data_IF_584999432286
#
_entry.id   IF_584999432286
#
_cell.length_a   1.000
_cell.length_b   1.000
_cell.length_c   1.000
_cell.angle_alpha   90.00
_cell.angle_beta   90.00
_cell.angle_gamma   90.00
#
_symmetry.space_group_name_H-M   'P 1'
#
loop_
_entity.id
_entity.type
_entity.pdbx_description
1 polymer ?
#
# COMPACT_ATOMS: atom_id res chain seq x y z
N UNK A 1 -24.66 -43.98 7.65
CA UNK A 1 -25.99 -43.15 7.42
C UNK A 1 -25.51 -42.38 8.52
N UNK A 2 -24.98 -41.28 8.32
CA UNK A 2 -25.11 -40.40 9.81
C UNK A 2 -25.55 -38.88 8.73
N UNK A 3 -26.17 -38.55 8.92
CA UNK A 3 -26.84 -36.82 8.75
C UNK A 3 -26.16 -36.20 9.21
N UNK A 4 -25.49 -34.77 8.72
CA UNK A 4 -25.37 -33.56 9.60
C UNK A 4 -26.52 -32.67 8.61
N UNK A 5 -27.30 -32.03 10.12
CA UNK A 5 -28.31 -31.41 9.61
C UNK A 5 -27.75 -29.40 9.47
N UNK A 6 -27.96 -29.05 9.14
CA UNK A 6 -27.33 -27.34 8.45
C UNK A 6 -28.42 -26.62 9.10
N UNK A 7 -28.59 -25.91 10.31
CA UNK A 7 -30.01 -24.76 10.36
C UNK A 7 -29.79 -23.62 9.31
N UNK A 8 -30.63 -22.94 9.27
CA UNK A 8 -30.23 -21.52 8.37
C UNK A 8 -30.63 -20.98 9.21
N UNK A 9 -29.13 -19.92 8.88
CA UNK A 9 -29.81 -18.28 9.23
C UNK A 9 -29.75 -17.30 8.32
N UNK A 10 -29.87 -15.99 8.51
CA UNK A 10 -31.14 -15.30 7.91
C UNK A 10 -31.28 -13.79 7.34
N UNK A 11 -30.78 -14.28 5.62
CA UNK A 11 -31.02 -12.95 4.87
C UNK A 11 -32.01 -13.16 3.78
N UNK A 12 -32.80 -12.39 3.38
CA UNK A 12 -33.77 -13.02 2.15
C UNK A 12 -32.94 -12.68 1.35
N UNK A 13 -32.93 -14.00 0.10
CA UNK A 13 -32.39 -14.21 -0.97
C UNK A 13 -32.10 -13.61 -1.63
N UNK A 14 -33.45 -12.61 -2.12
CA UNK A 14 -33.16 -11.34 -2.99
C UNK A 14 -32.23 -9.80 -2.67
N UNK A 15 -32.01 -9.65 -1.48
CA UNK A 15 -31.06 -8.97 -1.10
C UNK A 15 -29.72 -9.19 -2.04
N UNK A 16 -29.12 -10.47 -1.77
CA UNK A 16 -28.07 -11.02 -2.36
C UNK A 16 -27.66 -10.85 -3.82
N UNK A 17 -28.50 -11.38 -4.38
CA UNK A 17 -28.82 -11.17 -5.97
C UNK A 17 -29.07 -9.69 -6.56
N UNK A 18 -29.45 -9.08 -5.86
CA UNK A 18 -30.13 -7.61 -6.55
C UNK A 18 -27.93 -6.66 -6.09
N UNK A 19 -27.49 -7.19 -5.01
CA UNK A 19 -25.69 -6.68 -5.00
C UNK A 19 -25.17 -7.79 -5.77
N UNK A 20 -25.09 -8.49 -6.61
CA UNK A 20 -24.68 -9.64 -7.34
C UNK A 20 -24.53 -8.54 -8.84
N UNK A 21 -26.01 -8.41 -9.09
CA UNK A 21 -26.45 -8.07 -10.53
C UNK A 21 -26.16 -6.75 -10.94
N UNK A 22 -25.81 -5.68 -9.59
CA UNK A 22 -25.27 -4.64 -9.43
C UNK A 22 -23.70 -4.97 -9.81
N UNK A 23 -22.79 -5.02 -9.12
CA UNK A 23 -21.44 -5.58 -9.47
C UNK A 23 -21.32 -6.34 -11.04
N UNK A 24 -22.51 -7.18 -11.55
CA UNK A 24 -22.24 -7.43 -12.85
C UNK A 24 -22.58 -6.59 -13.97
N UNK A 25 -23.23 -5.58 -13.58
CA UNK A 25 -23.95 -4.53 -14.77
C UNK A 25 -22.59 -3.21 -14.69
N UNK A 26 -21.49 -3.19 -13.68
CA UNK A 26 -20.79 -2.22 -13.30
C UNK A 26 -19.49 -2.66 -14.05
N UNK A 27 -18.99 -3.64 -13.66
CA UNK A 27 -18.08 -4.68 -14.86
C UNK A 27 -18.65 -4.59 -16.08
N UNK A 28 -19.72 -4.77 -16.38
CA UNK A 28 -19.93 -4.58 -18.17
C UNK A 28 -19.94 -3.26 -18.66
N UNK A 29 -20.26 -2.12 -18.15
CA UNK A 29 -19.80 -0.91 -18.47
C UNK A 29 -18.58 -0.38 -18.59
N UNK A 30 -17.61 -1.27 -17.47
CA UNK A 30 -15.94 -0.47 -17.66
C UNK A 30 -15.61 -1.03 -18.64
N UNK A 31 -16.11 -2.54 -18.93
CA UNK A 31 -14.84 -3.63 -20.36
C UNK A 31 -15.33 -2.95 -21.64
N UNK A 32 -16.25 -1.77 -21.66
CA UNK A 32 -16.67 -1.78 -23.32
C UNK A 32 -16.28 -0.72 -23.77
N UNK A 33 -14.59 0.01 -23.38
CA UNK A 33 -14.16 1.05 -23.77
C UNK A 33 -13.34 0.42 -24.77
N UNK A 34 -12.28 -0.96 -25.04
CA UNK A 34 -11.42 -1.36 -25.61
C UNK A 34 -11.83 -2.42 -26.35
N UNK A 35 -11.73 -2.45 -27.92
CA UNK A 35 -12.30 -3.81 -28.87
C UNK A 35 -10.99 -5.12 -28.51
N UNK A 36 -11.56 -5.95 -28.10
CA UNK A 36 -11.95 -6.94 -29.32
C UNK A 36 -11.45 -8.09 -28.51
N UNK A 37 -12.42 -9.53 -28.48
CA UNK A 37 -12.18 -10.62 -28.53
C UNK A 37 -11.84 -11.02 -27.22
N UNK A 38 -11.99 -11.18 -25.96
CA UNK A 38 -11.49 -12.15 -25.05
C UNK A 38 -12.40 -13.38 -25.02
N UNK A 39 -11.54 -14.15 -25.56
CA UNK A 39 -12.08 -16.03 -25.19
C UNK A 39 -13.27 -16.16 -24.66
N UNK A 40 -14.40 -16.79 -24.74
CA UNK A 40 -15.42 -17.12 -23.76
C UNK A 40 -15.32 -18.17 -22.32
N UNK A 41 -13.78 -18.73 -22.48
CA UNK A 41 -12.67 -19.51 -21.60
C UNK A 41 -12.19 -18.50 -20.73
N UNK A 42 -11.62 -17.30 -20.85
CA UNK A 42 -10.98 -16.46 -19.79
C UNK A 42 -11.95 -15.65 -19.38
N UNK A 43 -12.80 -14.82 -19.83
CA UNK A 43 -14.14 -14.67 -18.76
C UNK A 43 -14.35 -15.48 -18.10
N UNK A 44 -14.70 -16.81 -18.36
CA UNK A 44 -15.29 -18.02 -17.27
C UNK A 44 -14.45 -17.81 -16.05
N UNK A 45 -13.28 -17.98 -16.59
CA UNK A 45 -12.00 -18.46 -15.69
C UNK A 45 -11.90 -16.98 -14.80
N UNK A 46 -12.24 -16.10 -15.01
CA UNK A 46 -12.18 -14.26 -14.59
C UNK A 46 -13.09 -14.29 -13.35
N UNK A 47 -14.64 -14.74 -14.20
CA UNK A 47 -16.04 -14.79 -13.52
C UNK A 47 -15.57 -15.77 -12.25
N UNK A 48 -15.16 -17.24 -12.51
CA UNK A 48 -14.86 -18.29 -11.22
C UNK A 48 -13.76 -17.58 -10.26
N UNK A 49 -12.41 -16.85 -10.77
CA UNK A 49 -11.34 -15.97 -9.90
C UNK A 49 -12.13 -15.07 -9.20
N UNK A 50 -13.39 -14.26 -9.64
CA UNK A 50 -14.07 -12.96 -8.79
C UNK A 50 -15.14 -13.70 -8.11
N UNK A 51 -15.71 -15.27 -8.46
CA UNK A 51 -16.62 -16.06 -7.63
C UNK A 51 -16.13 -16.28 -6.69
N UNK A 52 -14.85 -16.75 -6.47
CA UNK A 52 -13.91 -17.54 -5.71
C UNK A 52 -14.01 -16.31 -4.31
N UNK A 53 -13.64 -15.18 -4.46
CA UNK A 53 -13.69 -14.66 -3.03
C UNK A 53 -14.74 -14.11 -2.49
N UNK A 54 -15.92 -14.55 -3.19
CA UNK A 54 -17.57 -14.43 -3.08
C UNK A 54 -18.12 -15.87 -2.33
N UNK A 55 -16.96 -16.65 -1.95
CA UNK A 55 -17.71 -18.00 -1.43
C UNK A 55 -16.73 -18.86 -0.43
N UNK A 56 -15.77 -18.04 0.07
CA UNK A 56 -14.53 -18.33 1.26
C UNK A 56 -15.58 -18.80 2.90
N UNK A 57 -15.64 -20.20 2.83
CA UNK A 57 -16.82 -20.74 4.40
C UNK A 57 -16.11 -19.54 4.93
N UNK A 58 -17.23 -18.77 5.67
CA UNK A 58 -17.12 -18.68 7.39
C UNK A 58 -15.87 -18.92 8.26
N UNK A 59 -15.39 -20.25 8.17
CA UNK A 59 -14.45 -20.87 8.46
C UNK A 59 -13.06 -20.75 8.94
N UNK A 60 -12.73 -19.88 7.76
CA UNK A 60 -11.36 -19.15 7.59
C UNK A 60 -11.09 -17.89 8.29
N UNK A 61 -12.03 -17.35 8.77
CA UNK A 61 -11.99 -16.53 9.81
C UNK A 61 -10.93 -16.47 10.88
N UNK A 62 -9.83 -17.64 11.10
CA UNK A 62 -9.67 -18.21 12.44
C UNK A 62 -7.84 -17.20 12.19
N UNK A 63 -7.35 -15.86 11.23
CA UNK A 63 -6.57 -15.55 11.73
C UNK A 63 -6.86 -14.39 12.03
N UNK A 64 -7.42 -14.28 13.17
CA UNK A 64 -7.00 -13.40 14.21
C UNK A 64 -5.74 -12.78 14.43
N UNK A 65 -5.70 -10.95 14.46
CA UNK A 65 -4.28 -10.44 13.93
C UNK A 65 -3.51 -10.73 14.53
N UNK A 66 -2.12 -11.41 14.01
CA UNK A 66 -0.88 -11.46 14.24
C UNK A 66 -0.98 -10.01 14.86
N UNK A 67 -0.65 -9.90 16.24
CA UNK A 67 0.23 -8.56 17.02
C UNK A 67 0.64 -7.59 15.99
N UNK A 68 -0.49 -6.46 15.49
CA UNK A 68 0.40 -5.41 14.45
C UNK A 68 1.28 -4.69 15.03
N UNK A 69 1.52 -4.69 16.40
CA UNK A 69 2.24 -4.14 17.20
C UNK A 69 3.64 -4.42 17.21
N UNK A 70 4.97 -3.43 16.70
CA UNK A 70 6.25 -3.73 17.22
C UNK A 70 6.45 -3.10 18.30
N UNK A 71 7.20 -3.22 19.17
CA UNK A 71 7.41 -2.83 20.72
C UNK A 71 8.47 -2.04 20.47
N UNK A 72 9.87 -3.02 20.53
CA UNK A 72 11.10 -2.55 20.64
C UNK A 72 12.00 -2.73 19.56
N UNK A 73 11.65 -2.55 18.27
CA UNK A 73 12.45 -2.49 16.76
C UNK A 73 13.60 -1.26 16.86
N UNK A 74 14.53 -1.92 16.59
CA UNK A 74 15.75 -1.05 16.02
C UNK A 74 15.18 -0.95 14.66
N UNK A 75 15.88 0.40 13.40
CA UNK A 75 16.18 0.05 12.27
C UNK A 75 17.09 -1.22 12.17
N UNK A 76 18.27 -1.30 12.83
CA UNK A 76 19.18 -2.04 12.50
C UNK A 76 19.13 -3.36 13.25
N UNK A 77 17.71 -3.71 13.75
CA UNK A 77 16.81 -4.80 13.93
C UNK A 77 15.99 -5.58 13.09
N UNK A 78 15.73 -5.01 11.83
CA UNK A 78 14.82 -5.30 10.88
C UNK A 78 15.57 -6.05 10.18
N UNK A 79 14.50 -7.27 10.37
CA UNK A 79 15.54 -8.60 9.53
C UNK A 79 15.58 -8.24 8.28
N UNK A 80 16.53 -8.77 7.68
CA UNK A 80 16.90 -8.94 6.27
C UNK A 80 16.04 -9.14 5.17
N UNK A 81 15.03 -9.62 5.52
CA UNK A 81 13.64 -10.11 4.33
C UNK A 81 12.37 -9.30 4.64
N UNK A 82 12.92 -8.32 5.43
CA UNK A 82 11.38 -7.39 5.93
C UNK A 82 11.43 -6.02 5.15
N UNK A 83 10.47 -6.01 4.93
CA UNK A 83 10.60 -3.89 4.09
C UNK A 83 10.28 -3.31 4.98
N UNK A 84 11.00 -1.91 5.36
CA UNK A 84 10.81 -1.49 5.82
C UNK A 84 9.83 0.09 5.48
N UNK A 85 8.69 0.27 5.30
CA UNK A 85 8.11 1.95 5.23
C UNK A 85 7.98 2.82 5.99
N UNK A 86 8.12 4.21 5.79
CA UNK A 86 8.06 4.78 6.49
C UNK A 86 6.67 5.89 6.17
N UNK A 87 5.92 6.21 6.89
CA UNK A 87 4.95 7.18 6.61
C UNK A 87 4.44 8.12 6.90
N UNK A 88 4.16 9.50 6.44
CA UNK A 88 3.63 10.34 7.15
C UNK A 88 2.45 11.00 6.39
N UNK A 89 1.29 11.75 7.26
CA UNK A 89 0.33 12.51 6.62
C UNK A 89 0.50 14.67 6.81
N UNK A 90 1.02 15.07 5.99
CA UNK A 90 0.64 16.51 6.28
C UNK A 90 -0.59 16.98 5.89
N UNK A 91 -1.13 17.84 6.90
CA UNK A 91 -2.21 19.01 6.39
C UNK A 91 -1.38 20.40 6.75
N UNK A 92 -1.69 21.23 5.51
CA UNK A 92 -1.31 22.98 5.57
C UNK A 92 -3.21 23.59 6.46
N UNK A 93 -2.90 24.74 7.02
CA UNK A 93 -3.80 25.31 7.44
C UNK A 93 -5.04 24.37 8.37
N UNK A 94 -4.53 23.02 8.78
CA UNK A 94 -5.23 22.16 9.64
C UNK A 94 -7.00 22.96 10.20
N UNK A 95 -8.28 22.33 8.99
CA UNK A 95 -9.25 22.34 9.57
C UNK A 95 -9.78 23.61 9.13
N UNK A 96 -9.17 24.64 8.34
CA UNK A 96 -9.82 25.73 7.11
C UNK A 96 -9.97 24.89 5.78
N UNK A 97 -11.13 26.22 5.34
CA UNK A 97 -11.25 26.21 3.68
C UNK A 97 -10.30 25.89 2.98
N UNK A 98 -9.10 26.34 3.14
CA UNK A 98 -7.65 25.89 2.41
C UNK A 98 -6.68 25.52 2.93
N UNK A 99 -7.37 24.21 3.67
CA UNK A 99 -6.63 23.06 4.33
C UNK A 99 -6.11 21.71 2.97
N UNK A 100 -4.82 22.28 2.46
CA UNK A 100 -4.39 21.61 1.39
C UNK A 100 -3.24 20.18 2.25
N UNK A 101 -3.96 18.63 2.24
CA UNK A 101 -3.17 17.50 2.79
C UNK A 101 -2.19 17.32 1.60
N UNK A 102 -1.04 16.37 2.15
CA UNK A 102 -0.27 15.60 1.53
C UNK A 102 0.11 14.51 2.11
N UNK A 103 0.54 13.20 1.12
CA UNK A 103 0.94 11.88 1.79
C UNK A 103 2.89 12.05 1.59
N UNK A 104 3.53 10.86 2.82
CA UNK A 104 4.84 10.86 2.08
C UNK A 104 4.85 9.21 2.20
N UNK A 105 5.15 8.51 1.52
CA UNK A 105 5.87 6.96 1.59
C UNK A 105 6.96 6.98 1.44
N UNK A 106 8.02 6.36 2.22
CA UNK A 106 9.42 6.22 2.13
C UNK A 106 9.67 4.65 2.22
N UNK A 107 10.21 3.89 1.01
CA UNK A 107 10.66 3.21 1.38
C UNK A 107 11.81 2.97 1.97
N UNK A 108 12.24 2.69 3.41
CA UNK A 108 12.67 3.56 4.02
C UNK A 108 14.39 2.17 4.25
N UNK A 109 13.94 0.60 3.67
CA UNK A 109 15.24 0.05 3.04
C UNK A 109 16.13 0.50 2.40
N UNK A 110 17.10 0.59 2.17
CA UNK A 110 18.25 1.10 1.52
C UNK A 110 18.36 -0.18 -0.16
N UNK A 111 17.88 0.22 -0.81
CA UNK A 111 18.27 -0.34 -2.39
C UNK A 111 17.32 -0.52 -2.96
N UNK A 112 16.82 -0.80 -3.98
CA UNK A 112 15.94 -0.83 -5.48
C UNK A 112 14.54 -0.02 -4.75
N UNK A 113 13.76 -0.21 -3.99
CA UNK A 113 12.24 -0.15 -3.49
C UNK A 113 12.60 1.48 -3.07
N UNK A 114 13.62 2.35 -3.32
CA UNK A 114 13.88 3.62 -3.16
C UNK A 114 13.15 4.41 -4.31
N UNK A 115 13.02 3.66 -5.19
CA UNK A 115 12.44 4.37 -6.52
C UNK A 115 10.95 4.13 -6.32
N UNK A 116 10.22 3.75 -5.41
CA UNK A 116 8.76 3.56 -5.45
C UNK A 116 8.15 4.70 -4.08
N UNK A 117 9.34 5.76 -3.37
CA UNK A 117 8.96 6.45 -2.65
C UNK A 117 8.23 7.23 -3.42
N UNK A 118 6.63 7.56 -2.60
CA UNK A 118 5.77 7.89 -3.14
C UNK A 118 5.25 9.72 -2.36
N UNK A 119 4.97 11.02 -3.06
CA UNK A 119 4.88 11.88 -2.07
C UNK A 119 3.82 12.82 -2.83
N UNK A 120 2.65 12.89 -2.98
CA UNK A 120 1.75 13.87 -3.69
C UNK A 120 0.34 14.67 -2.45
N UNK A 121 0.19 15.34 -3.07
CA UNK A 121 -1.12 16.23 -2.72
C UNK A 121 -2.44 14.78 -2.55
N UNK A 122 -2.89 14.96 -1.58
CA UNK A 122 -4.04 14.06 -2.04
C UNK A 122 -5.49 14.79 -1.53
N UNK A 123 -6.83 14.88 -1.94
CA UNK A 123 -8.02 15.00 -1.95
C UNK A 123 -8.99 14.15 -1.22
N UNK A 124 -9.86 14.69 0.28
CA UNK A 124 -10.63 14.11 0.94
C UNK A 124 -12.13 14.91 1.33
N UNK A 125 -12.93 14.87 1.84
CA UNK A 125 -14.24 15.62 1.92
C UNK A 125 -13.90 16.59 3.32
N UNK A 126 -12.83 15.79 4.14
CA UNK A 126 -12.30 16.75 5.07
C UNK A 126 -10.71 16.85 5.10
N UNK A 127 -10.24 17.81 4.89
CA UNK A 127 -8.72 18.00 5.61
C UNK A 127 -8.58 18.06 7.14
N UNK A 128 -8.28 16.91 7.96
CA UNK A 128 -7.00 17.25 8.93
C UNK A 128 -6.27 16.48 8.68
N UNK A 129 -5.42 16.71 9.72
CA UNK A 129 -3.84 15.43 10.00
C UNK A 129 -4.08 14.20 10.21
N UNK A 130 -4.93 13.90 10.56
CA UNK A 130 -5.72 12.41 11.10
C UNK A 130 -5.99 12.01 9.74
N UNK A 131 -6.75 12.55 9.14
CA UNK A 131 -7.54 11.68 7.47
C UNK A 131 -5.50 12.16 6.78
N UNK A 132 -4.90 12.75 6.50
CA UNK A 132 -3.57 12.31 5.95
C UNK A 132 -3.28 11.47 6.27
N UNK A 133 -2.86 11.52 7.84
CA UNK A 133 -1.70 10.13 8.06
C UNK A 133 -2.67 8.93 7.32
N UNK A 134 -3.94 8.59 7.82
CA UNK A 134 -4.77 7.29 7.59
C UNK A 134 -4.78 7.29 6.21
N UNK A 135 -4.64 8.56 5.12
CA UNK A 135 -4.29 8.19 3.88
C UNK A 135 -2.58 8.20 3.42
N UNK A 136 -1.79 8.11 4.23
CA UNK A 136 -0.84 7.75 4.17
C UNK A 136 -0.59 6.41 4.22
N UNK A 137 -1.03 5.97 5.47
CA UNK A 137 -1.27 4.59 5.14
C UNK A 137 -1.77 3.84 4.50
N UNK A 138 -3.03 4.21 3.91
CA UNK A 138 -3.61 3.42 2.75
C UNK A 138 -2.73 3.71 1.67
N UNK A 139 -2.19 4.95 0.81
CA UNK A 139 -1.23 5.12 -0.28
C UNK A 139 -0.28 3.78 -0.26
N UNK A 140 0.55 3.35 1.57
CA UNK A 140 1.40 2.63 1.54
C UNK A 140 0.80 1.12 1.26
N UNK A 141 -0.38 1.05 1.89
CA UNK A 141 -0.69 -0.48 1.45
C UNK A 141 -1.43 -0.58 0.20
N UNK A 142 -2.08 0.53 -0.59
CA UNK A 142 -2.17 0.36 -2.03
C UNK A 142 -0.91 -0.24 -2.91
N UNK A 143 0.26 0.81 -2.79
CA UNK A 143 1.73 0.52 -3.37
C UNK A 143 2.29 -0.90 -2.80
N UNK A 144 1.94 -1.64 -1.45
CA UNK A 144 1.86 -2.96 -1.64
C UNK A 144 1.17 -3.86 -2.36
N UNK A 145 0.19 -3.70 -2.55
CA UNK A 145 -0.48 -3.98 -3.43
C UNK A 145 0.07 -4.32 -4.95
N UNK A 146 0.28 -2.85 -5.39
CA UNK A 146 0.07 -2.76 -7.02
C UNK A 146 1.95 -3.62 -6.96
N UNK A 147 2.13 -3.62 -6.02
CA UNK A 147 3.97 -4.29 -6.29
C UNK A 147 3.83 -5.76 -6.31
N UNK A 148 3.05 -6.44 -5.34
CA UNK A 148 2.63 -7.79 -5.15
C UNK A 148 1.16 -8.48 -5.34
N UNK A 149 0.67 -7.73 -6.41
CA UNK A 149 -0.63 -8.54 -7.23
C UNK A 149 -0.50 -9.38 -8.39
N UNK A 150 1.05 -9.06 -9.13
CA UNK A 150 1.47 -10.01 -9.70
C UNK A 150 2.55 -11.34 -9.34
N UNK A 151 2.82 -11.62 -8.38
CA UNK A 151 3.36 -12.38 -8.07
C UNK A 151 2.97 -13.87 -8.13
N UNK A 152 1.61 -13.81 -8.04
CA UNK A 152 0.98 -15.20 -7.68
C UNK A 152 0.75 -16.48 -8.47
N UNK A 153 1.82 -16.53 -9.82
CA UNK A 153 1.76 -17.10 -10.97
C UNK A 153 3.19 -17.88 -10.94
N UNK A 154 4.16 -17.62 -10.02
CA UNK A 154 5.45 -18.40 -10.32
C UNK A 154 6.12 -18.65 -8.61
N UNK A 155 5.66 -20.57 -9.12
CA UNK A 155 6.11 -21.37 -7.84
C UNK A 155 7.39 -21.27 -6.77
N UNK A 156 8.35 -20.53 -7.64
CA UNK A 156 9.94 -20.83 -7.53
C UNK A 156 9.81 -18.66 -6.97
N UNK A 157 8.97 -18.30 -6.87
CA UNK A 157 9.02 -17.04 -5.87
C UNK A 157 8.57 -17.18 -5.27
N UNK A 158 9.02 -17.68 -3.81
CA UNK A 158 8.01 -17.92 -2.74
C UNK A 158 8.09 -16.47 -1.52
N UNK A 159 7.61 -16.74 -0.83
CA UNK A 159 7.00 -15.76 -0.02
C UNK A 159 6.85 -14.62 0.06
N UNK A 160 5.73 -13.53 0.27
CA UNK A 160 5.41 -12.48 0.50
C UNK A 160 6.30 -11.92 1.32
N UNK A 161 6.79 -10.81 1.29
CA UNK A 161 7.81 -10.46 2.34
C UNK A 161 7.05 -9.68 3.82
N UNK A 162 7.72 -9.71 4.94
CA UNK A 162 7.40 -9.23 5.79
C UNK A 162 7.54 -7.72 5.87
N UNK A 163 6.36 -7.00 6.20
CA UNK A 163 6.61 -5.41 6.04
C UNK A 163 6.64 -4.83 7.25
N UNK A 164 7.08 -3.96 7.88
CA UNK A 164 6.82 -3.23 9.32
C UNK A 164 6.60 -1.33 8.23
N UNK A 165 6.01 -1.03 8.58
CA UNK A 165 5.57 0.22 8.25
C UNK A 165 5.79 0.91 9.76
N UNK A 166 6.94 2.14 9.41
CA UNK A 166 7.05 2.99 10.69
C UNK A 166 6.11 4.08 10.50
N UNK A 167 5.77 4.70 11.98
CA UNK A 167 4.83 6.55 11.51
C UNK A 167 5.37 7.21 13.11
N UNK A 168 4.99 8.36 13.13
CA UNK A 168 5.15 8.76 14.63
C UNK A 168 4.00 9.45 14.93
N UNK A 169 2.53 9.09 14.23
CA UNK A 169 1.58 9.08 14.60
C UNK A 169 0.84 8.25 15.26
N UNK A 170 0.30 8.50 17.07
CA UNK A 170 0.45 7.47 17.92
C UNK A 170 -1.43 7.05 17.19
N UNK A 171 -1.89 8.40 17.11
CA UNK A 171 -3.49 8.07 16.74
C UNK A 171 -3.50 6.83 15.18
N UNK A 172 -2.48 6.86 14.25
CA UNK A 172 -2.80 5.86 13.23
C UNK A 172 -2.49 4.40 13.79
N UNK A 173 -1.47 4.24 14.51
CA UNK A 173 -0.63 3.11 15.48
C UNK A 173 -1.30 2.53 16.47
N UNK A 174 -1.52 3.22 16.95
CA UNK A 174 -2.56 3.00 18.05
C UNK A 174 -3.76 2.43 17.24
N UNK A 175 -4.64 3.25 16.45
CA UNK A 175 -5.81 2.87 15.86
C UNK A 175 -5.73 1.24 15.37
N UNK A 176 -5.02 1.18 14.77
CA UNK A 176 -4.78 -0.20 14.17
C UNK A 176 -4.33 -1.15 15.11
N UNK A 177 -3.23 -1.32 16.08
CA UNK A 177 -3.31 -2.06 16.91
C UNK A 177 -3.63 -2.12 18.27
N UNK A 178 -4.53 -1.48 18.64
CA UNK A 178 -5.58 -1.11 19.88
C UNK A 178 -6.74 -1.15 19.39
N UNK A 179 -7.21 0.08 18.72
CA UNK A 179 -8.60 0.15 19.00
C UNK A 179 -9.47 -0.07 17.69
N UNK A 180 -8.89 -0.22 16.40
CA UNK A 180 -10.13 -0.76 15.28
C UNK A 180 -10.18 -2.21 15.48
N UNK A 181 -9.27 -3.28 16.19
CA UNK A 181 -9.92 -4.35 16.62
C UNK A 181 -11.41 -4.55 17.40
N UNK A 182 -11.62 -3.85 18.19
CA UNK A 182 -12.17 -3.41 18.94
C UNK A 182 -13.68 -2.80 18.43
N UNK A 183 -13.39 -1.82 17.43
CA UNK A 183 -14.30 -1.16 16.41
C UNK A 183 -14.91 -2.08 15.83
N UNK A 184 -13.97 -2.87 15.04
CA UNK A 184 -14.85 -3.97 14.33
C UNK A 184 -15.95 -5.02 14.77
N UNK A 185 -15.40 -5.47 16.17
CA UNK A 185 -16.23 -6.15 16.92
C UNK A 185 -17.80 -5.24 17.18
N UNK A 186 -17.61 -4.23 17.35
CA UNK A 186 -18.81 -2.92 17.77
C UNK A 186 -19.27 -2.29 16.90
N UNK A 187 -18.96 -2.81 15.36
CA UNK A 187 -19.50 -2.19 14.33
C UNK A 187 -19.18 -0.72 14.56
N UNK A 188 -18.06 -0.08 14.45
CA UNK A 188 -17.46 1.10 14.32
C UNK A 188 -17.95 2.08 15.48
N UNK A 189 -18.45 1.90 16.55
CA UNK A 189 -19.24 2.85 17.39
C UNK A 189 -17.86 2.79 18.42
N UNK A 190 -17.73 4.37 18.61
CA UNK A 190 -17.13 4.45 20.43
C UNK A 190 -17.92 4.35 21.60
N UNK A 191 -16.49 4.80 22.69
CA UNK A 191 -17.13 4.46 24.21
C UNK A 191 -18.59 5.50 24.42
N UNK A 192 -18.58 6.34 23.43
CA UNK A 192 -19.97 7.28 23.47
C UNK A 192 -21.35 6.70 23.07
N UNK A 193 -21.41 5.78 22.21
CA UNK A 193 -22.16 5.28 21.27
C UNK A 193 -22.40 6.22 20.22
N UNK A 194 -21.50 6.71 19.74
CA UNK A 194 -21.25 7.27 18.67
C UNK A 194 -20.67 6.80 17.29
N UNK A 195 -20.96 6.85 16.05
CA UNK A 195 -19.81 6.52 15.11
C UNK A 195 -18.23 6.93 15.12
N UNK A 196 -17.70 5.94 15.19
CA UNK A 196 -16.41 6.39 14.99
C UNK A 196 -15.72 6.97 13.64
N UNK A 197 -15.00 8.45 14.21
CA UNK A 197 -14.43 9.27 13.40
C UNK A 197 -13.68 8.72 12.55
N UNK A 198 -13.63 9.53 11.18
CA UNK A 198 -13.23 8.50 10.02
C UNK A 198 -13.28 7.52 9.93
N UNK A 199 -14.44 6.68 10.08
CA UNK A 199 -14.84 5.33 9.65
C UNK A 199 -14.89 4.80 8.84
N UNK A 200 -15.02 5.24 7.61
CA UNK A 200 -15.04 4.99 6.54
C UNK A 200 -13.53 4.95 5.61
N UNK A 201 -12.32 5.48 6.11
CA UNK A 201 -11.45 5.50 5.66
C UNK A 201 -10.77 4.14 6.70
N UNK A 202 -11.03 4.23 7.87
CA UNK A 202 -10.43 2.96 8.50
C UNK A 202 -10.77 1.28 8.02
N UNK A 203 -12.31 1.81 7.60
CA UNK A 203 -12.82 0.15 6.63
C UNK A 203 -11.92 0.06 5.59
N UNK A 204 -11.46 0.87 4.87
CA UNK A 204 -10.45 1.15 3.81
C UNK A 204 -9.36 0.54 4.11
N UNK A 205 -8.82 1.12 5.06
CA UNK A 205 -7.26 0.02 5.38
C UNK A 205 -7.66 -0.90 6.44
N UNK A 206 -8.41 -1.44 6.85
CA UNK A 206 -8.80 -2.74 7.03
C UNK A 206 -8.78 -3.56 6.09
N UNK A 207 -9.91 -3.48 5.35
CA UNK A 207 -9.89 -4.21 4.26
C UNK A 207 -8.45 -4.40 3.06
N UNK A 208 -8.01 -3.44 3.30
CA UNK A 208 -6.49 -3.43 2.50
C UNK A 208 -5.45 -4.27 3.20
N UNK A 209 -5.40 -4.21 5.00
CA UNK A 209 -4.78 -5.01 5.65
C UNK A 209 -5.03 -6.05 5.50
N UNK A 210 -6.51 -6.82 5.82
CA UNK A 210 -6.75 -7.89 5.53
C UNK A 210 -6.41 -8.70 4.42
N UNK A 211 -6.81 -7.93 3.18
CA UNK A 211 -6.08 -8.73 2.08
C UNK A 211 -5.01 -8.89 1.59
N UNK A 212 -4.26 -8.06 2.21
CA UNK A 212 -2.47 -8.22 1.49
C UNK A 212 -1.96 -9.41 3.54
N UNK A 213 -2.61 -9.63 4.12
CA UNK A 213 -2.32 -10.60 4.90
C UNK A 213 -2.75 -11.85 4.84
N UNK A 214 -4.04 -11.89 3.64
CA UNK A 214 -4.50 -13.21 3.29
C UNK A 214 -3.58 -13.98 2.10
N UNK A 215 -2.90 -12.43 1.44
CA UNK A 215 -2.35 -13.08 0.28
C UNK A 215 -1.22 -13.57 0.97
N UNK A 216 -0.22 -13.53 2.34
CA UNK A 216 0.31 -13.82 2.91
C UNK A 216 1.61 -12.71 3.62
N UNK A 217 1.16 -11.68 3.15
CA UNK A 217 2.07 -10.90 3.96
C UNK A 217 2.16 -10.92 5.51
N UNK A 218 2.99 -10.37 6.13
CA UNK A 218 2.96 -10.46 7.49
C UNK A 218 3.60 -8.75 7.56
N UNK A 219 1.97 -7.54 7.97
CA UNK A 219 2.12 -6.40 8.43
C UNK A 219 2.40 -6.04 9.79
N UNK A 220 2.97 -5.19 10.00
CA UNK A 220 3.38 -4.66 11.46
C UNK A 220 3.57 -3.35 11.61
N UNK A 221 3.12 -2.49 12.53
CA UNK A 221 3.41 -1.16 12.44
C UNK A 221 4.39 -0.91 13.62
N UNK A 222 4.99 0.45 13.91
CA UNK A 222 6.42 0.59 14.32
C UNK A 222 5.99 2.14 14.76
N UNK A 223 5.57 2.76 16.02
CA UNK A 223 5.53 3.70 16.71
C UNK A 223 6.89 4.05 16.87
N UNK A 224 7.18 5.37 16.22
CA UNK A 224 8.03 5.91 16.83
C UNK A 224 8.60 7.03 16.60
N UNK A 225 9.33 7.88 17.53
CA UNK A 225 9.19 9.48 18.12
C UNK A 225 9.54 10.24 16.09
N UNK A 226 9.20 11.57 16.45
CA UNK A 226 8.88 12.79 15.39
C UNK A 226 10.68 12.26 14.41
N UNK A 227 11.62 12.66 15.40
CA UNK A 227 13.08 12.27 14.95
C UNK A 227 13.81 11.06 13.82
N UNK A 228 12.62 10.37 14.32
CA UNK A 228 12.93 9.04 13.58
C UNK A 228 11.96 8.72 12.39
N UNK A 229 11.35 9.45 12.00
CA UNK A 229 10.08 9.56 11.02
C UNK A 229 10.60 11.16 10.03
N UNK A 230 11.73 11.37 10.52
CA UNK A 230 11.76 13.10 9.75
C UNK A 230 12.11 12.82 8.32
N UNK A 231 11.99 11.72 7.39
CA UNK A 231 12.23 11.39 5.96
C UNK A 231 10.99 11.61 5.51
N UNK A 232 10.01 10.89 6.04
CA UNK A 232 8.51 10.86 5.86
C UNK A 232 8.08 11.78 5.65
N UNK A 233 8.05 12.67 6.84
CA UNK A 233 7.98 13.94 7.03
C UNK A 233 7.96 14.79 6.08
N UNK A 234 9.29 14.93 5.21
CA UNK A 234 10.20 15.84 4.71
C UNK A 234 9.76 15.59 3.51
N UNK A 235 9.67 14.12 3.46
CA UNK A 235 8.57 13.72 1.81
C UNK A 235 7.08 13.85 1.62
N UNK A 236 6.05 14.45 3.08
CA UNK A 236 4.98 14.90 2.62
C UNK A 236 4.91 16.34 2.63
N UNK A 237 5.85 17.04 3.44
CA UNK A 237 6.14 18.29 3.31
C UNK A 237 6.82 18.77 2.00
N UNK A 238 7.62 18.18 1.30
CA UNK A 238 8.00 18.21 -0.10
C UNK A 238 6.71 18.43 -0.81
N UNK A 239 6.22 17.43 -0.83
CA UNK A 239 4.52 17.32 -1.78
C UNK A 239 3.59 18.66 -0.96
N UNK A 240 3.41 19.17 -0.24
CA UNK A 240 2.70 20.47 -0.59
C UNK A 240 3.64 21.63 -0.84
N UNK A 241 5.37 21.97 -0.60
CA UNK A 241 5.94 22.67 -1.52
C UNK A 241 5.56 22.39 -3.31
N UNK A 242 5.28 21.44 -3.67
CA UNK A 242 5.34 21.05 -5.21
C UNK A 242 4.04 20.00 -6.02
N UNK A 243 2.81 21.20 -5.49
CA UNK A 243 1.69 20.23 -5.68
C UNK A 243 1.32 19.45 -6.77
N UNK A 244 2.15 20.25 -7.79
CA UNK A 244 2.20 20.22 -9.35
C UNK A 244 3.10 19.18 -9.88
N UNK A 245 3.97 18.41 -9.36
CA UNK A 245 5.35 17.89 -9.33
C UNK A 245 4.54 16.36 -9.76
N UNK A 246 4.96 15.74 -10.57
CA UNK A 246 4.38 13.94 -10.86
C UNK A 246 5.58 13.13 -10.61
N UNK A 247 6.27 13.91 -10.02
CA UNK A 247 7.95 12.87 -9.89
C UNK A 247 7.43 11.73 -8.95
N UNK A 248 6.80 11.98 -8.10
CA UNK A 248 6.84 10.68 -6.96
C UNK A 248 5.23 10.48 -6.86
N UNK A 249 4.55 11.16 -7.85
CA UNK A 249 3.01 10.71 -7.59
C UNK A 249 2.85 9.20 -7.55
N UNK A 250 1.92 8.77 -6.93
CA UNK A 250 1.15 7.21 -7.19
C UNK A 250 1.28 6.35 -8.34
N UNK A 251 0.89 7.40 -9.04
CA UNK A 251 0.85 6.77 -10.67
C UNK A 251 2.20 6.87 -11.29
N UNK A 252 3.07 8.14 -11.06
CA UNK A 252 4.84 7.62 -11.50
C UNK A 252 5.00 6.32 -10.70
N UNK A 253 4.92 6.50 -9.90
CA UNK A 253 5.30 4.96 -9.10
C UNK A 253 4.96 3.71 -9.17
N UNK A 254 3.62 3.76 -9.70
CA UNK A 254 2.74 2.45 -10.35
C UNK A 254 2.99 2.34 -11.62
N UNK A 255 3.13 3.18 -12.46
CA UNK A 255 3.83 3.44 -13.73
C UNK A 255 5.40 2.52 -13.94
N UNK A 256 6.08 2.65 -12.87
CA UNK A 256 7.51 2.35 -12.67
C UNK A 256 7.66 0.59 -12.28
N UNK A 257 6.44 0.32 -11.30
CA UNK A 257 5.69 -1.05 -10.67
C UNK A 257 5.88 -1.97 -12.18
N UNK A 258 4.99 -1.46 -13.03
CA UNK A 258 4.35 -2.19 -14.25
C UNK A 258 5.62 -2.12 -15.69
N UNK A 259 6.11 -0.88 -15.92
CA UNK A 259 6.69 -0.98 -16.64
C UNK A 259 8.54 -0.68 -16.21
N UNK A 260 9.03 -1.17 -15.15
CA UNK A 260 10.07 -1.01 -15.25
C UNK A 260 10.77 0.62 -14.64
N UNK A 261 12.14 0.60 -13.96
CA UNK A 261 12.60 2.04 -14.43
C UNK A 261 13.17 2.21 -15.51
N UNK A 262 13.15 3.73 -15.89
CA UNK A 262 13.38 3.87 -17.15
C UNK A 262 15.28 3.75 -17.71
N UNK A 263 15.89 3.80 -18.40
CA UNK A 263 17.57 3.81 -18.61
C UNK A 263 18.05 4.88 -17.70
N UNK A 264 17.59 5.80 -17.49
CA UNK A 264 18.75 7.13 -16.63
C UNK A 264 18.48 6.41 -15.21
N UNK A 265 17.00 6.09 -14.56
CA UNK A 265 17.29 5.47 -13.12
C UNK A 265 17.87 3.80 -13.19
N UNK A 266 17.69 3.19 -13.95
CA UNK A 266 18.76 2.02 -14.09
C UNK A 266 20.36 2.38 -14.21
N UNK A 267 20.93 3.88 -15.12
CA UNK A 267 22.45 3.73 -15.07
C UNK A 267 22.16 4.66 -13.16
N UNK A 268 21.18 5.35 -12.74
CA UNK A 268 21.38 6.12 -11.22
C UNK A 268 21.73 4.78 -10.26
N UNK A 269 20.60 3.70 -10.57
CA UNK A 269 21.07 2.76 -9.57
C UNK A 269 22.16 2.21 -9.89
N UNK A 270 22.82 1.65 -10.98
CA UNK A 270 23.99 1.12 -11.00
C UNK A 270 25.03 1.81 -10.12
N UNK A 271 25.24 2.92 -10.55
CA UNK A 271 25.63 4.02 -9.93
C UNK A 271 25.90 4.16 -8.24
N UNK A 272 24.69 3.53 -7.94
CA UNK A 272 24.22 3.76 -6.38
C UNK A 272 24.59 2.61 -5.54
N UNK A 273 24.63 1.12 -6.39
CA UNK A 273 25.28 -0.05 -6.14
C UNK A 273 26.67 0.13 -6.23
N UNK A 274 27.28 0.69 -6.63
CA UNK A 274 28.70 0.69 -7.10
C UNK A 274 29.27 1.73 -6.19
N UNK A 275 29.12 3.03 -5.66
CA UNK A 275 29.56 4.01 -5.02
C UNK A 275 28.62 4.43 -3.58
N UNK A 276 27.46 3.78 -3.56
CA UNK A 276 26.97 4.12 -2.15
C UNK A 276 25.89 5.08 -2.14
N UNK A 277 25.35 5.38 -1.27
CA UNK A 277 23.90 6.56 -1.23
C UNK A 277 24.59 7.35 -0.70
N UNK A 278 24.08 8.77 -0.71
CA UNK A 278 23.94 9.99 0.28
C UNK A 278 22.42 9.59 0.57
N UNK A 279 21.63 9.32 1.44
CA UNK A 279 20.43 9.06 2.10
C UNK A 279 19.45 10.11 1.92
N UNK A 280 18.70 9.85 1.22
CA UNK A 280 17.27 10.82 0.79
C UNK A 280 17.28 11.38 -0.36
N UNK A 281 16.96 11.41 -1.38
CA UNK A 281 16.71 12.01 -2.30
C UNK A 281 15.57 12.87 -2.35
N UNK A 282 15.40 13.81 -1.50
CA UNK A 282 14.55 15.11 -1.79
C UNK A 282 15.90 16.48 -1.92
N UNK A 283 16.59 16.14 -2.76
CA UNK A 283 17.61 17.06 -3.36
C UNK A 283 18.55 16.71 -4.30
N UNK A 284 18.10 17.24 -5.54
CA UNK A 284 19.80 17.01 -6.64
C UNK A 284 21.11 17.23 -6.39
N UNK A 285 21.66 15.91 -5.70
CA UNK A 285 23.21 16.43 -6.77
C UNK A 285 22.93 16.19 -7.76
N UNK A 286 23.35 17.86 -8.72
CA UNK A 286 24.01 17.58 -9.85
C UNK A 286 24.25 16.08 -10.53
N UNK A 287 23.92 15.70 -11.52
CA UNK A 287 24.48 14.30 -12.35
C UNK A 287 26.20 14.74 -11.92
N UNK A 288 26.75 14.13 -11.49
CA UNK A 288 28.79 13.94 -11.16
C UNK A 288 28.37 13.09 -13.07
N UNK A 289 29.01 13.99 -13.96
CA UNK A 289 28.98 13.55 -15.32
C UNK A 289 30.18 12.78 -15.04
N UNK A 290 29.76 11.70 -15.48
CA UNK A 290 30.67 10.10 -15.46
C UNK A 290 31.75 10.37 -16.63
N UNK A 291 32.72 10.22 -16.62
CA UNK A 291 34.03 9.83 -17.66
C UNK A 291 33.62 9.18 -18.07
N UNK A 292 33.31 9.49 -19.28
CA UNK A 292 33.03 8.12 -20.49
C UNK A 292 34.15 7.40 -20.64
N UNK A 293 35.71 7.57 -20.48
CA UNK A 293 36.70 6.86 -19.49
C UNK A 293 36.45 5.08 -19.19
N UNK A 294 35.22 5.54 -18.27
CA UNK A 294 34.41 4.02 -17.95
C UNK A 294 33.26 2.88 -18.56
N UNK A 295 33.30 3.64 -19.68
CA UNK A 295 32.56 2.81 -21.01
C UNK A 295 33.43 2.69 -21.69
N UNK A 296 34.82 1.66 -21.23
CA UNK A 296 35.49 0.93 -22.01
C UNK A 296 34.57 -0.49 -22.40
N UNK A 297 34.40 -0.83 -23.19
CA UNK A 297 33.46 -2.21 -23.78
C UNK A 297 35.04 -2.71 -23.01
N UNK A 298 34.76 -3.80 -21.96
CA UNK A 298 35.78 -4.96 -21.61
C UNK A 298 36.14 -5.54 -22.76
N UNK A 299 36.95 -5.97 -23.39
CA UNK A 299 37.74 -6.77 -24.76
C UNK A 299 37.45 -8.09 -24.67
N UNK A 300 36.89 -8.68 -24.13
CA UNK A 300 36.23 -10.30 -24.29
C UNK A 300 35.01 -10.60 -24.21
N UNK A 301 34.26 -9.11 -25.06
CA UNK A 301 33.11 -9.89 -25.39
C UNK A 301 32.72 -9.98 -26.80
N UNK A 302 33.81 -10.06 -27.37
CA UNK A 302 33.81 -10.30 -29.03
C UNK A 302 34.58 -11.04 -29.01
N UNK A 303 34.40 -12.83 -28.96
CA UNK A 303 34.62 -13.62 -29.91
C UNK A 303 33.46 -14.42 -29.49
#
# INVERSE_FOLDING_TARGET
MIGLWAAPFPFPDWQVQRTAQLVASQTTRNFNIHHHEIDRRTAHEVAEDQLRLIWWPFSFFSRYPAQRRCQNFDEDDVPSHTLLMAIDGACSNNGRENAVMSVGVLWANRGFERHYNCAQVVEHERSTSQIAELLACKTALDLLEDRYETTTGHPLYGDRPNVVIKSDSAYLVQGITEYMPKWIQNGYINSSGRPVENQELWREVDRLLTMLETGGMCIKFWLVSRDKNKEADDLARWALRNPESKRYSYLAVQDKMWMGLSPREQEDELYHEIYGTDDFVLGGAPPVQVPASLFHPQPWLMR
#
